data_IF_934433427860
#
_entry.id   IF_934433427860
#
_cell.length_a   1.000
_cell.length_b   1.000
_cell.length_c   1.000
_cell.angle_alpha   90.00
_cell.angle_beta   90.00
_cell.angle_gamma   90.00
#
_symmetry.space_group_name_H-M   'P 1'
#
loop_
_entity.id
_entity.type
_entity.pdbx_description
1 polymer ?
#
# COMPACT_ATOMS: atom_id res chain seq x y z
N UNK A 1 -3.58 -30.51 1.85
CA UNK A 1 -3.58 -29.72 1.38
C UNK A 1 -3.53 -29.10 1.26
N UNK A 2 -3.43 -28.63 1.29
CA UNK A 2 -3.51 -27.83 1.01
C UNK A 2 -3.10 -27.15 0.53
N UNK A 3 -3.01 -27.13 0.32
CA UNK A 3 -3.28 -26.43 -0.68
C UNK A 3 -3.23 -25.64 -0.86
N UNK A 4 -3.39 -25.32 0.01
CA UNK A 4 -3.71 -24.06 0.66
C UNK A 4 -2.83 -23.34 0.76
N UNK A 5 -2.10 -23.61 0.55
CA UNK A 5 -0.96 -23.11 0.82
C UNK A 5 -0.97 -22.30 -0.29
N UNK A 6 -1.49 -22.40 -0.78
CA UNK A 6 -0.93 -21.97 -2.19
C UNK A 6 -1.41 -20.53 -1.95
N UNK A 7 -0.71 -19.69 -2.17
CA UNK A 7 -1.00 -18.08 -2.72
C UNK A 7 -1.11 -18.22 -4.53
N UNK A 8 -1.84 -16.92 -4.44
CA UNK A 8 -2.07 -17.01 -5.77
C UNK A 8 -1.08 -16.19 -6.93
N UNK A 9 -0.76 -17.20 -8.10
CA UNK A 9 0.16 -17.22 -8.64
C UNK A 9 0.15 -15.25 -9.31
N UNK A 10 1.51 -14.46 -8.68
CA UNK A 10 1.49 -13.32 -8.93
C UNK A 10 2.01 -12.77 -10.26
N UNK A 11 1.73 -11.85 -11.26
CA UNK A 11 2.57 -11.78 -12.07
C UNK A 11 2.24 -10.03 -12.53
N UNK A 12 3.50 -9.85 -13.22
CA UNK A 12 3.98 -7.96 -12.92
C UNK A 12 2.70 -7.54 -14.05
N UNK A 13 2.57 -6.59 -13.64
CA UNK A 13 1.75 -5.95 -14.65
C UNK A 13 2.06 -5.14 -15.01
N UNK A 14 1.16 -4.82 -16.50
CA UNK A 14 2.16 -3.32 -17.60
C UNK A 14 1.92 -2.64 -17.96
N UNK A 15 2.61 -1.59 -17.82
CA UNK A 15 2.51 -0.36 -18.05
C UNK A 15 1.26 0.22 -18.13
N UNK A 16 0.55 -0.15 -19.04
CA UNK A 16 -1.03 0.28 -19.54
C UNK A 16 -1.75 0.19 -18.48
N UNK A 17 -1.42 -1.23 -18.11
CA UNK A 17 -2.46 -1.76 -16.81
C UNK A 17 -2.12 -0.98 -15.19
N UNK A 18 -0.91 -0.72 -14.84
CA UNK A 18 -0.41 0.18 -13.52
C UNK A 18 -1.28 1.69 -13.88
N UNK A 19 -1.38 2.19 -15.18
CA UNK A 19 -1.78 3.88 -15.55
C UNK A 19 -2.87 3.74 -15.31
N UNK A 20 -4.09 2.29 -15.83
CA UNK A 20 -5.24 2.53 -15.52
C UNK A 20 -5.55 2.15 -14.02
N UNK A 21 -4.91 1.28 -13.53
CA UNK A 21 -5.34 0.93 -11.71
C UNK A 21 -4.59 2.24 -11.03
N UNK A 22 -3.15 2.85 -11.45
CA UNK A 22 -3.22 4.15 -10.69
C UNK A 22 -4.53 5.48 -10.89
N UNK A 23 -5.01 5.49 -11.57
CA UNK A 23 -5.94 6.32 -12.12
C UNK A 23 -7.74 6.11 -11.11
N UNK A 24 -7.16 4.95 -10.55
CA UNK A 24 -8.63 4.96 -9.93
C UNK A 24 -8.43 5.25 -8.52
N UNK A 25 -7.13 5.42 -8.01
CA UNK A 25 -6.78 5.70 -6.58
C UNK A 25 -6.08 7.47 -6.69
N UNK A 26 -6.55 8.00 -5.37
CA UNK A 26 -5.83 9.08 -5.02
C UNK A 26 -4.88 8.77 -4.27
N UNK A 27 -3.96 9.57 -4.43
CA UNK A 27 -2.68 9.71 -3.49
C UNK A 27 -1.08 9.02 -4.00
N UNK A 28 -2.04 7.75 -4.53
CA UNK A 28 -0.78 6.74 -4.51
C UNK A 28 -0.18 7.46 -6.08
N UNK A 29 0.93 6.97 -5.70
CA UNK A 29 1.98 7.49 -7.37
C UNK A 29 3.25 6.80 -7.63
N UNK A 30 3.40 6.56 -8.93
CA UNK A 30 4.55 5.78 -9.02
C UNK A 30 5.98 5.86 -8.66
N UNK A 31 6.76 4.81 -8.10
CA UNK A 31 7.69 5.12 -7.86
C UNK A 31 9.17 4.45 -8.65
N UNK A 32 10.07 4.98 -8.27
CA UNK A 32 11.12 3.72 -8.19
C UNK A 32 11.37 3.45 -10.36
N UNK A 33 12.35 2.43 -10.61
CA UNK A 33 12.11 2.24 -11.69
C UNK A 33 12.61 0.88 -11.62
N UNK A 34 12.84 -0.16 -12.74
CA UNK A 34 13.06 -1.35 -13.06
C UNK A 34 12.25 -2.26 -11.98
N UNK A 35 13.40 -3.37 -11.25
CA UNK A 35 12.88 -4.13 -10.34
C UNK A 35 12.40 -3.37 -9.14
N UNK A 36 12.83 -1.84 -9.21
CA UNK A 36 12.12 -1.44 -8.03
C UNK A 36 11.26 -0.46 -8.20
N UNK A 37 10.34 -0.72 -8.98
CA UNK A 37 9.34 0.09 -9.22
C UNK A 37 8.13 -0.42 -8.31
N UNK A 38 7.64 0.68 -7.80
CA UNK A 38 6.66 0.82 -6.71
C UNK A 38 5.41 1.35 -6.71
N UNK A 39 4.74 1.53 -6.09
CA UNK A 39 3.47 2.51 -6.04
C UNK A 39 3.13 3.27 -4.23
N UNK A 40 3.33 4.06 -4.19
CA UNK A 40 3.59 4.70 -2.70
C UNK A 40 2.64 5.77 -2.54
N UNK A 41 2.39 6.50 -1.35
CA UNK A 41 1.23 6.83 -0.86
C UNK A 41 2.45 7.52 0.40
N UNK A 42 1.78 8.88 0.75
CA UNK A 42 2.25 9.73 1.69
C UNK A 42 0.99 10.04 2.76
N UNK A 43 0.67 9.50 3.86
CA UNK A 43 -0.58 10.00 4.79
C UNK A 43 0.07 10.61 5.99
N UNK A 44 -0.42 12.02 5.91
CA UNK A 44 -0.25 13.06 7.25
C UNK A 44 -1.53 13.02 8.45
N UNK A 45 -1.08 13.31 8.94
CA UNK A 45 -1.52 12.91 10.74
C UNK A 45 -0.94 14.26 11.73
N UNK A 46 -2.06 14.42 13.26
CA UNK A 46 -1.45 15.53 13.88
C UNK A 46 -0.80 15.32 14.80
N UNK A 47 -0.56 14.16 15.02
CA UNK A 47 0.75 13.67 16.14
C UNK A 47 0.89 12.64 15.82
N UNK A 48 2.21 12.42 16.57
CA UNK A 48 3.27 11.07 16.06
C UNK A 48 2.16 9.95 16.75
N UNK A 49 1.92 9.78 17.86
CA UNK A 49 1.07 9.24 18.31
C UNK A 49 -0.02 8.62 17.05
N UNK A 50 -0.56 9.16 16.52
CA UNK A 50 -1.33 9.00 15.82
C UNK A 50 -0.93 8.48 14.39
N UNK A 51 0.63 8.92 14.23
CA UNK A 51 1.40 8.43 12.91
C UNK A 51 1.87 7.03 12.83
N UNK A 52 1.74 6.65 14.49
CA UNK A 52 2.74 4.90 14.95
C UNK A 52 1.37 4.37 14.92
N UNK A 53 0.06 4.88 15.64
CA UNK A 53 -1.55 3.61 15.28
C UNK A 53 -1.15 4.00 13.68
N UNK A 54 -1.31 4.37 13.18
CA UNK A 54 -1.84 3.89 11.51
C UNK A 54 -0.80 3.11 10.67
N UNK A 55 0.92 3.24 11.45
CA UNK A 55 2.01 2.56 11.24
C UNK A 55 1.65 0.82 11.51
N UNK A 56 0.52 0.98 13.54
CA UNK A 56 0.60 -0.88 13.52
C UNK A 56 -0.61 -0.97 12.55
N UNK A 57 -1.51 0.00 12.50
CA UNK A 57 -2.17 -0.90 11.29
C UNK A 57 -2.27 -1.45 9.78
N UNK A 58 -1.30 -0.85 9.43
CA UNK A 58 -0.66 -1.30 8.33
C UNK A 58 0.00 -2.14 8.59
N UNK A 59 0.79 -2.71 9.19
CA UNK A 59 1.75 -3.49 10.04
C UNK A 59 0.58 -4.70 9.97
N UNK A 60 -0.73 -5.12 11.12
CA UNK A 60 -1.48 -5.59 10.74
C UNK A 60 -2.24 -6.28 9.83
N UNK A 61 -2.11 -5.45 8.58
CA UNK A 61 -2.66 -5.44 7.06
C UNK A 61 -1.84 -6.21 6.26
N UNK A 62 -0.86 -6.08 6.14
CA UNK A 62 0.59 -6.53 5.67
C UNK A 62 0.79 -7.68 6.19
N UNK A 63 0.23 -8.36 7.38
CA UNK A 63 0.57 -9.80 7.61
C UNK A 63 -0.61 -10.60 7.59
N UNK A 64 -2.04 -9.90 7.54
CA UNK A 64 -3.22 -10.74 7.12
C UNK A 64 -3.53 -10.94 5.62
N UNK A 65 -2.33 -10.32 4.94
CA UNK A 65 -2.43 -10.33 3.35
C UNK A 65 -1.08 -11.59 2.61
N UNK A 66 -0.01 -11.05 3.81
CA UNK A 66 0.90 -11.79 3.42
C UNK A 66 1.99 -11.44 2.31
N UNK A 67 2.03 -9.76 2.47
CA UNK A 67 2.37 -9.24 1.66
C UNK A 67 3.32 -7.60 2.13
N UNK A 68 4.10 -6.99 2.62
CA UNK A 68 4.74 -6.11 2.93
C UNK A 68 5.40 -5.21 2.57
N UNK A 69 5.10 -4.36 2.65
CA UNK A 69 5.33 -3.28 2.19
C UNK A 69 6.71 -2.39 2.87
N UNK A 70 7.46 -1.21 2.15
CA UNK A 70 8.03 -0.63 2.86
C UNK A 70 7.11 0.48 3.92
N UNK A 71 7.88 0.90 4.58
CA UNK A 71 7.04 2.12 5.57
C UNK A 71 8.38 2.86 5.94
N UNK A 72 7.81 4.13 5.85
CA UNK A 72 8.68 5.41 6.21
C UNK A 72 8.13 5.88 7.44
N UNK A 73 8.58 5.96 8.31
CA UNK A 73 7.36 6.92 9.54
C UNK A 73 8.47 8.18 9.94
N UNK A 74 7.69 8.93 10.10
CA UNK A 74 8.00 10.96 10.17
C UNK A 74 7.49 11.05 11.35
N UNK A 75 7.64 12.55 11.82
CA UNK A 75 6.96 12.88 13.31
C UNK A 75 5.50 12.80 12.61
N UNK A 76 5.19 13.67 12.08
CA UNK A 76 3.61 13.43 11.26
C UNK A 76 3.09 12.57 9.67
N UNK A 77 4.00 11.65 9.61
CA UNK A 77 4.00 11.35 8.45
C UNK A 77 4.14 9.56 8.01
N UNK A 78 3.68 9.00 7.37
CA UNK A 78 4.19 7.52 7.55
C UNK A 78 3.69 7.66 5.64
N UNK A 79 4.91 6.93 4.93
CA UNK A 79 4.86 6.94 3.62
C UNK A 79 4.92 5.50 3.18
N UNK A 80 3.94 4.67 2.82
CA UNK A 80 3.45 3.59 2.42
C UNK A 80 4.20 2.79 0.51
N UNK A 81 4.87 2.41 0.90
CA UNK A 81 5.07 1.67 -0.65
C UNK A 81 5.49 0.12 -0.47
N UNK A 82 4.42 0.00 -1.37
CA UNK A 82 3.98 -1.71 -2.05
C UNK A 82 4.76 -2.08 -3.43
N UNK A 83 5.17 -3.22 -3.50
CA UNK A 83 6.13 -3.88 -4.73
C UNK A 83 5.97 -5.48 -4.38
N UNK A 84 6.15 -5.90 -5.93
CA UNK A 84 6.17 -6.98 -5.59
C UNK A 84 7.22 -8.15 -5.70
N UNK A 85 8.27 -8.16 -5.06
CA UNK A 85 9.46 -8.58 -5.26
C UNK A 85 9.50 -9.89 -5.92
N UNK A 86 8.58 -10.72 -6.12
CA UNK A 86 8.66 -12.06 -6.70
C UNK A 86 8.37 -11.87 -8.47
N UNK A 87 7.93 -10.62 -8.86
CA UNK A 87 8.07 -10.36 -10.34
C UNK A 87 8.53 -9.34 -10.53
N UNK A 88 9.50 -8.35 -9.70
CA UNK A 88 10.13 -7.57 -10.07
C UNK A 88 9.54 -6.28 -10.35
N UNK A 89 8.29 -6.01 -9.67
CA UNK A 89 7.24 -4.72 -10.68
C UNK A 89 6.51 -4.95 -9.32
N UNK A 90 5.53 -4.34 -10.16
CA UNK A 90 4.25 -4.05 -9.33
C UNK A 90 3.16 -5.60 -10.02
N UNK A 91 2.09 -5.56 -9.11
CA UNK A 91 1.84 -6.47 -9.24
C UNK A 91 0.36 -5.81 -8.94
N UNK A 92 -1.53 -6.93 -9.21
CA UNK A 92 -2.58 -6.68 -8.25
C UNK A 92 -2.53 -6.49 -7.03
N UNK A 93 -1.82 -7.55 -6.29
CA UNK A 93 -1.72 -7.38 -4.81
C UNK A 93 -1.14 -5.83 -4.20
N UNK A 94 -0.32 -5.48 -5.25
CA UNK A 94 0.24 -3.85 -4.51
C UNK A 94 -1.48 -3.07 -4.59
N UNK A 95 -2.21 -3.18 -5.71
CA UNK A 95 -3.23 -2.51 -5.86
C UNK A 95 -4.42 -3.04 -4.71
N UNK A 96 -4.03 -4.29 -4.32
CA UNK A 96 -5.50 -4.75 -3.06
C UNK A 96 -5.32 -4.11 -2.44
N UNK A 97 -3.38 -3.86 -1.85
CA UNK A 97 -2.95 -3.91 -0.71
C UNK A 97 -4.03 -2.12 -0.40
N UNK A 98 -3.23 -1.60 -1.88
CA UNK A 98 -2.82 0.10 -1.44
C UNK A 98 -4.59 0.56 -1.13
N UNK A 99 -5.67 -0.27 -1.66
CA UNK A 99 -7.19 -0.06 -1.38
C UNK A 99 -7.37 -0.33 0.04
N UNK A 100 -6.74 -1.49 0.30
CA UNK A 100 -6.98 -2.09 1.68
C UNK A 100 -6.28 -0.66 2.95
N UNK A 101 -5.30 0.07 2.60
CA UNK A 101 -4.75 1.11 3.18
C UNK A 101 -5.65 2.03 3.42
N UNK A 102 -5.89 2.70 2.43
CA UNK A 102 -6.72 3.58 2.16
C UNK A 102 -7.92 3.02 3.52
N UNK A 103 -8.70 2.58 3.08
CA UNK A 103 -9.88 1.91 4.08
C UNK A 103 -9.86 1.75 5.14
N UNK A 104 -8.34 2.15 6.12
CA UNK A 104 -8.44 2.12 7.77
C UNK A 104 -8.35 3.19 7.72
N UNK A 105 -8.39 4.68 6.77
CA UNK A 105 -8.62 5.86 7.40
C UNK A 105 -10.29 5.97 6.86
N UNK A 106 -11.22 5.00 7.36
CA UNK A 106 -12.47 5.66 6.81
C UNK A 106 -12.98 5.30 5.20
N UNK A 107 -13.48 5.80 4.76
CA UNK A 107 -14.33 5.45 3.67
C UNK A 107 -14.11 7.19 2.97
N UNK A 108 -13.17 7.42 2.90
CA UNK A 108 -12.56 8.43 2.49
C UNK A 108 -12.82 10.01 2.92
N UNK A 109 -13.55 9.47 3.84
CA UNK A 109 -14.14 10.43 3.65
C UNK A 109 -13.24 11.35 4.47
N UNK A 110 -12.59 10.78 5.05
CA UNK A 110 -11.73 11.38 5.60
C UNK A 110 -10.59 11.91 5.65
N UNK A 111 -10.65 12.26 4.94
CA UNK A 111 -9.87 12.71 5.24
C UNK A 111 -9.38 13.03 6.18
N UNK A 112 -9.08 12.08 6.22
CA UNK A 112 -8.34 11.63 7.19
C UNK A 112 -8.22 12.01 7.86
N UNK A 113 -6.94 12.46 8.00
CA UNK A 113 -6.62 12.18 9.58
C UNK A 113 -6.96 13.13 10.38
N UNK A 114 -7.21 13.70 10.31
CA UNK A 114 -7.81 14.70 10.57
C UNK A 114 -8.90 15.22 11.18
N UNK A 115 -9.45 14.33 10.56
CA UNK A 115 -10.52 14.29 11.24
C UNK A 115 -10.42 14.01 12.53
N UNK A 116 -9.69 14.36 12.80
CA UNK A 116 -10.13 13.97 13.34
C UNK A 116 -10.86 13.86 14.38
#
# INVERSE_FOLDING_TARGET
MTAAATRPVRSALTAPQIVAKLAQLQGWRLRGDGADLAIEKTYAFKSYLQTMAFVNAVAFLAEQNDHHPEILVRYKTCSVRWSTHDVRGISHSDFECALKVDALLGDGTSTGPHSG
#
